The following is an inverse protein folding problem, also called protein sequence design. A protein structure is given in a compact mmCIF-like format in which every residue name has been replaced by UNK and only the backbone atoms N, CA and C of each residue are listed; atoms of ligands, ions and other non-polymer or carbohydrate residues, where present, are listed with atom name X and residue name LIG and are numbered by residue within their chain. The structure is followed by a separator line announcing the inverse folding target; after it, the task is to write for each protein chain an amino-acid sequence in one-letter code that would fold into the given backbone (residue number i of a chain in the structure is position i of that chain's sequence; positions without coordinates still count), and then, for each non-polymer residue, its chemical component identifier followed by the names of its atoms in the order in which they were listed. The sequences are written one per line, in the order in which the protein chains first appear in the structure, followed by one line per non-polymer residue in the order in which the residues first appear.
data_IF_757574788559
#
_entry.id   IF_757574788559
#
_cell.length_a   1.000
_cell.length_b   1.000
_cell.length_c   1.000
_cell.angle_alpha   90.00
_cell.angle_beta   90.00
_cell.angle_gamma   90.00
#
_symmetry.space_group_name_H-M   'P 1'
#
loop_
_entity.id
_entity.type
_entity.pdbx_description
1 polymer ?
#
# COMPACT_ATOMS: atom_id res chain seq x y z
N UNK A 1 9.54 14.05 15.14
CA UNK A 1 9.14 13.87 16.67
C UNK A 1 10.43 14.16 17.45
N UNK A 2 10.16 13.68 18.98
CA UNK A 2 11.31 13.92 19.95
C UNK A 2 11.81 12.58 19.63
N UNK A 3 13.50 12.41 19.54
CA UNK A 3 14.04 10.83 19.41
C UNK A 3 13.61 10.34 20.25
N UNK A 4 13.85 10.69 21.56
CA UNK A 4 13.72 9.92 23.18
C UNK A 4 12.33 9.43 23.01
N UNK A 5 11.73 9.92 22.97
CA UNK A 5 10.14 9.44 22.89
C UNK A 5 9.63 8.57 21.95
N UNK A 6 10.46 8.37 20.94
CA UNK A 6 10.31 7.48 19.71
C UNK A 6 10.60 5.81 20.15
N UNK A 7 12.34 6.10 20.89
CA UNK A 7 12.99 4.97 21.16
C UNK A 7 11.87 4.46 22.21
N UNK A 8 11.37 5.15 23.43
CA UNK A 8 10.82 4.71 24.47
C UNK A 8 9.70 3.88 23.85
N UNK A 9 8.98 4.35 22.72
CA UNK A 9 8.07 3.86 21.97
C UNK A 9 8.10 2.44 21.73
N UNK A 10 9.01 2.29 20.53
CA UNK A 10 9.77 1.34 20.15
C UNK A 10 9.99 0.16 21.01
N UNK A 11 10.61 0.33 21.91
CA UNK A 11 11.32 -0.44 23.13
C UNK A 11 10.07 -1.25 23.87
N UNK A 12 8.85 -0.23 24.56
CA UNK A 12 7.43 -0.70 24.87
C UNK A 12 6.75 -1.54 24.03
N UNK A 13 6.73 -1.54 22.40
CA UNK A 13 5.89 -2.31 21.85
C UNK A 13 6.28 -3.43 20.88
N UNK A 14 7.63 -3.28 21.06
CA UNK A 14 8.50 -4.54 20.27
C UNK A 14 9.50 -5.05 21.20
N UNK A 15 10.20 -4.02 22.38
CA UNK A 15 10.93 -4.83 23.35
C UNK A 15 12.39 -4.37 22.73
N UNK A 16 12.59 -3.93 21.57
CA UNK A 16 13.81 -3.88 21.17
C UNK A 16 14.66 -2.74 21.13
N UNK A 17 15.67 -2.65 21.53
CA UNK A 17 16.30 -1.18 22.30
C UNK A 17 17.08 -1.02 21.39
N UNK A 18 16.40 0.51 20.37
CA UNK A 18 17.05 0.96 19.34
C UNK A 18 17.98 2.27 19.53
N UNK A 19 19.23 2.33 18.88
CA UNK A 19 20.01 3.20 19.07
C UNK A 19 19.81 4.74 18.13
N UNK A 20 20.87 5.56 18.46
CA UNK A 20 20.33 6.76 17.60
C UNK A 20 20.79 6.94 16.21
N UNK A 21 21.62 5.92 16.07
CA UNK A 21 22.12 5.81 14.65
C UNK A 21 22.19 4.74 13.82
N UNK A 22 20.63 4.34 14.62
CA UNK A 22 19.95 3.24 14.04
C UNK A 22 19.20 3.72 12.88
N UNK A 23 19.44 2.58 11.46
CA UNK A 23 18.45 3.41 10.20
C UNK A 23 16.97 3.43 10.47
N UNK A 24 16.80 3.26 11.26
CA UNK A 24 15.24 3.01 11.61
C UNK A 24 14.35 4.49 11.91
N UNK A 25 15.50 4.97 12.99
CA UNK A 25 15.17 6.73 12.78
C UNK A 25 15.36 7.49 11.90
N UNK A 26 16.26 6.71 10.95
CA UNK A 26 16.42 7.49 9.70
C UNK A 26 15.04 7.43 8.46
N UNK A 27 14.76 6.57 8.66
CA UNK A 27 13.46 5.88 7.86
C UNK A 27 12.14 6.37 7.96
N UNK A 28 12.03 6.71 9.91
CA UNK A 28 10.80 7.22 10.40
C UNK A 28 10.95 8.83 10.25
N UNK A 29 11.81 9.49 10.25
CA UNK A 29 12.24 10.64 9.94
C UNK A 29 12.04 11.57 8.68
N UNK A 30 12.38 10.13 7.44
CA UNK A 30 12.12 10.43 6.06
C UNK A 30 10.75 10.62 6.02
N UNK A 31 9.68 9.08 6.15
CA UNK A 31 8.60 9.43 6.50
C UNK A 31 7.32 10.68 6.92
N UNK A 32 8.00 11.05 7.97
CA UNK A 32 7.99 12.31 8.92
C UNK A 32 7.97 13.56 7.35
N UNK A 33 9.18 13.65 6.99
CA UNK A 33 9.24 14.94 6.20
C UNK A 33 8.22 14.70 4.79
N UNK A 34 8.41 13.04 4.44
CA UNK A 34 7.47 12.83 3.26
C UNK A 34 5.77 12.79 3.31
N UNK A 35 5.51 12.52 4.61
CA UNK A 35 4.05 12.85 4.82
C UNK A 35 3.74 14.35 4.89
N UNK A 36 5.05 15.17 5.91
CA UNK A 36 4.59 16.95 6.01
C UNK A 36 4.48 17.40 4.55
N UNK A 37 5.38 17.11 3.82
CA UNK A 37 5.24 18.09 2.25
C UNK A 37 4.39 17.20 1.32
N UNK A 38 3.67 15.77 1.77
CA UNK A 38 2.41 15.60 0.85
C UNK A 38 1.19 16.04 1.23
N UNK A 39 1.08 16.41 2.83
CA UNK A 39 0.02 16.77 3.38
C UNK A 39 -0.27 18.61 3.12
N UNK A 40 1.11 19.11 2.99
CA UNK A 40 1.22 20.12 2.66
C UNK A 40 0.48 21.23 1.23
N UNK A 41 1.23 19.88 -0.20
CA UNK A 41 0.66 19.88 -1.56
C UNK A 41 -0.63 19.43 -1.30
N UNK A 42 -1.44 18.81 -0.69
CA UNK A 42 -2.52 18.41 -0.77
C UNK A 42 -3.54 19.45 -0.35
N UNK A 43 -3.33 19.88 0.55
CA UNK A 43 -3.80 21.39 1.72
C UNK A 43 -3.84 22.45 0.09
N UNK A 44 -2.87 22.89 -0.21
CA UNK A 44 -2.44 23.64 -1.25
C UNK A 44 -3.53 23.35 -2.21
N UNK A 45 -3.81 21.89 -2.87
CA UNK A 45 -4.62 21.78 -4.29
C UNK A 45 -5.82 22.08 -3.80
N UNK A 46 -6.11 21.47 -2.63
CA UNK A 46 -7.99 21.46 -2.03
C UNK A 46 -7.91 23.34 -2.08
N UNK A 47 -6.94 24.50 -1.19
CA UNK A 47 -7.07 25.59 -1.71
C UNK A 47 -7.62 26.16 -2.44
N UNK A 48 -6.69 25.97 -3.78
CA UNK A 48 -6.66 26.35 -5.15
C UNK A 48 -7.95 25.36 -5.70
N UNK A 49 -8.80 24.59 -5.36
CA UNK A 49 -9.65 23.91 -6.10
C UNK A 49 -11.01 24.53 -5.62
N UNK A 50 -11.34 25.04 -4.04
CA UNK A 50 -11.56 25.81 -3.20
C UNK A 50 -12.04 27.15 -3.60
N UNK A 51 -10.84 27.77 -3.92
CA UNK A 51 -10.95 29.41 -4.70
C UNK A 51 -11.44 29.28 -6.14
N UNK A 52 -11.19 28.55 -6.91
CA UNK A 52 -11.83 27.67 -8.57
C UNK A 52 -13.80 27.51 -7.86
N UNK A 53 -13.58 27.07 -7.20
CA UNK A 53 -15.40 26.65 -6.76
C UNK A 53 -16.05 28.09 -6.61
N UNK A 54 -15.53 28.94 -5.46
CA UNK A 54 -15.84 30.00 -4.72
C UNK A 54 -15.65 30.92 -6.48
N UNK A 55 -15.02 31.37 -7.37
CA UNK A 55 -15.27 32.39 -8.77
C UNK A 55 -16.32 31.20 -9.25
N UNK A 56 -16.47 30.25 -9.43
CA UNK A 56 -17.45 29.41 -10.28
C UNK A 56 -18.87 29.88 -9.62
N UNK A 57 -19.05 29.59 -8.35
CA UNK A 57 -20.12 29.96 -7.97
C UNK A 57 -20.71 31.44 -7.45
N UNK A 58 -20.04 32.57 -7.45
CA UNK A 58 -19.89 33.93 -7.80
C UNK A 58 -20.57 34.25 -9.36
N UNK A 59 -19.79 33.22 -10.19
CA UNK A 59 -20.22 33.48 -11.41
C UNK A 59 -21.43 32.92 -12.14
N UNK A 60 -21.80 32.04 -11.47
CA UNK A 60 -23.23 31.47 -11.39
C UNK A 60 -24.53 32.10 -10.55
N UNK A 61 -24.10 33.28 -9.64
CA UNK A 61 -24.47 34.29 -9.32
C UNK A 61 -25.30 33.33 -7.40
N UNK A 62 -24.25 32.47 -7.17
CA UNK A 62 -25.11 31.36 -6.07
C UNK A 62 -24.08 32.38 -4.63
N UNK A 63 -23.07 33.26 -5.11
CA UNK A 63 -22.67 33.88 -4.23
C UNK A 63 -22.76 35.45 -4.08
N UNK A 64 -22.72 36.09 -2.96
CA UNK A 64 -22.45 37.40 -3.41
C UNK A 64 -21.38 38.02 -3.67
N UNK A 65 -21.28 38.96 -4.86
CA UNK A 65 -19.64 39.25 -5.14
C UNK A 65 -18.71 39.61 -3.90
N UNK A 66 -17.19 39.36 -3.85
CA UNK A 66 -16.28 39.84 -3.06
C UNK A 66 -16.21 41.29 -2.72
N UNK A 67 -16.74 41.57 -1.91
CA UNK A 67 -16.83 43.09 -1.53
C UNK A 67 -15.59 43.87 -1.57
N UNK A 68 -15.48 44.67 -2.60
CA UNK A 68 -14.59 45.79 -2.36
C UNK A 68 -14.50 46.98 -1.18
N UNK A 69 -13.37 47.19 -0.58
CA UNK A 69 -13.16 48.04 0.33
C UNK A 69 -13.96 49.57 0.35
N UNK A 70 -15.43 49.28 1.07
CA UNK A 70 -16.55 50.36 1.16
C UNK A 70 -16.38 51.84 0.63
N UNK A 71 -16.67 52.73 0.17
CA UNK A 71 -17.47 53.74 0.39
C UNK A 71 -19.04 53.37 0.17
N UNK A 72 -19.16 54.97 1.09
CA UNK A 72 -20.79 54.91 1.90
C UNK A 72 -21.62 55.58 0.68
N UNK A 73 -22.51 54.70 -0.35
CA UNK A 73 -23.28 55.17 -1.12
C UNK A 73 -24.54 54.82 -0.80
N UNK A 74 -25.77 55.01 -0.36
CA UNK A 74 -27.04 54.53 0.16
C UNK A 74 -27.82 53.60 -0.74
N UNK A 75 -28.85 53.15 0.43
CA UNK A 75 -29.26 51.82 -0.30
C UNK A 75 -30.51 52.13 -1.21
N UNK A 76 -30.62 51.37 -2.82
CA UNK A 76 -31.43 51.63 -3.45
C UNK A 76 -32.29 50.17 -3.53
N UNK A 77 -34.21 50.48 -3.28
CA UNK A 77 -34.64 49.25 -2.81
C UNK A 77 -35.23 48.68 -4.19
N UNK A 78 -34.13 47.65 -4.60
CA UNK A 78 -34.43 46.95 -6.13
C UNK A 78 -35.62 46.06 -5.86
N UNK A 79 -36.96 46.70 -6.44
CA UNK A 79 -38.23 45.48 -6.32
C UNK A 79 -38.12 44.51 -7.02
N UNK A 80 -38.58 43.36 -6.52
CA UNK A 80 -38.26 42.09 -6.83
C UNK A 80 -39.46 41.58 -7.79
N UNK A 81 -39.39 41.32 -8.98
CA UNK A 81 -40.06 41.09 -10.52
C UNK A 81 -39.91 39.78 -10.59
N UNK A 82 -40.75 38.64 -10.54
CA UNK A 82 -41.06 37.33 -10.88
C UNK A 82 -40.44 37.25 -11.92
N UNK A 83 -39.26 36.61 -12.73
CA UNK A 83 -38.79 35.82 -14.13
C UNK A 83 -39.87 35.33 -14.13
N UNK A 84 -39.90 34.82 -15.57
CA UNK A 84 -40.97 33.40 -15.96
C UNK A 84 -40.28 32.19 -15.75
N UNK A 85 -40.94 31.22 -15.18
CA UNK A 85 -40.43 30.09 -15.25
C UNK A 85 -39.79 29.31 -16.51
N UNK A 86 -38.56 29.37 -16.78
CA UNK A 86 -37.55 28.64 -17.78
C UNK A 86 -37.66 26.96 -17.48
N UNK A 87 -37.91 26.07 -18.92
CA UNK A 87 -37.99 25.07 -18.37
C UNK A 87 -37.24 23.95 -18.01
N UNK A 88 -37.27 23.27 -16.56
CA UNK A 88 -36.53 22.76 -16.17
C UNK A 88 -35.71 21.69 -17.02
N UNK A 89 -34.09 21.51 -17.41
CA UNK A 89 -33.36 20.40 -18.08
C UNK A 89 -33.96 19.32 -17.55
N UNK A 90 -34.13 18.05 -17.88
CA UNK A 90 -33.70 17.04 -17.18
C UNK A 90 -32.62 16.73 -16.95
N UNK A 91 -32.32 16.63 -15.34
CA UNK A 91 -31.11 15.68 -15.20
C UNK A 91 -30.90 14.59 -15.66
N UNK A 92 -29.43 14.04 -16.53
CA UNK A 92 -29.55 12.64 -16.71
C UNK A 92 -29.29 12.10 -16.13
N UNK A 93 -29.70 11.02 -15.57
CA UNK A 93 -29.36 10.19 -14.69
C UNK A 93 -28.70 8.80 -14.50
N UNK A 94 -28.28 9.38 -16.51
CA UNK A 94 -27.48 7.67 -16.26
C UNK A 94 -25.65 8.24 -16.56
N UNK A 95 -24.80 8.03 -15.35
CA UNK A 95 -23.60 8.20 -15.68
C UNK A 95 -22.81 7.37 -16.36
N UNK A 96 -22.15 7.23 -16.86
CA UNK A 96 -21.28 5.77 -17.68
C UNK A 96 -20.83 5.20 -16.46
N UNK A 97 -20.83 3.73 -16.59
CA UNK A 97 -20.35 3.40 -15.23
C UNK A 97 -18.71 3.64 -15.16
N UNK A 98 -17.85 4.06 -16.31
CA UNK A 98 -16.92 3.72 -16.39
C UNK A 98 -16.25 4.79 -17.14
N UNK A 99 -16.07 5.57 -17.13
CA UNK A 99 -15.29 6.82 -17.84
C UNK A 99 -14.07 6.58 -18.50
N UNK A 100 -14.00 7.10 -19.87
CA UNK A 100 -12.29 6.50 -20.59
C UNK A 100 -10.92 7.23 -19.70
N UNK A 101 -11.10 8.49 -18.75
CA UNK A 101 -10.01 8.28 -17.82
C UNK A 101 -10.23 7.33 -16.95
N UNK A 102 -10.46 6.83 -16.31
CA UNK A 102 -10.36 5.93 -15.19
C UNK A 102 -10.12 4.40 -15.80
N UNK A 103 -10.42 3.89 -17.42
CA UNK A 103 -10.00 3.08 -18.01
C UNK A 103 -8.24 3.16 -18.14
N UNK A 104 -7.78 4.21 -18.23
CA UNK A 104 -6.47 4.53 -18.41
C UNK A 104 -5.72 4.38 -17.50
N UNK A 105 -6.49 4.70 -16.23
CA UNK A 105 -6.03 4.60 -15.04
C UNK A 105 -5.39 3.48 -14.76
N UNK A 106 -6.66 2.75 -14.60
CA UNK A 106 -6.99 1.19 -14.63
C UNK A 106 -5.54 0.37 -15.39
N UNK A 107 -5.64 0.81 -16.78
CA UNK A 107 -4.73 0.10 -17.14
C UNK A 107 -3.07 1.09 -16.77
N UNK A 108 -3.19 1.91 -16.37
CA UNK A 108 -1.92 2.09 -15.90
C UNK A 108 -1.41 1.52 -14.58
N UNK A 109 -2.31 1.65 -13.50
CA UNK A 109 -2.38 0.74 -12.41
C UNK A 109 -1.58 -0.74 -13.05
N UNK A 110 -2.43 -1.23 -13.32
CA UNK A 110 -2.39 -2.91 -14.01
C UNK A 110 -1.01 -2.79 -14.81
N UNK A 111 -0.69 -1.48 -15.61
CA UNK A 111 0.70 -1.67 -16.28
C UNK A 111 1.51 -1.98 -15.06
N UNK A 112 1.51 -0.68 -14.07
CA UNK A 112 2.68 -0.61 -13.07
C UNK A 112 2.87 -1.69 -12.03
N UNK A 113 1.55 -1.89 -11.68
CA UNK A 113 1.55 -3.09 -11.02
C UNK A 113 2.43 -4.62 -11.09
N UNK A 114 2.55 -5.11 -12.41
CA UNK A 114 2.97 -5.72 -13.43
C UNK A 114 4.19 -5.33 -13.47
N UNK A 115 4.29 -4.76 -13.66
CA UNK A 115 6.48 -4.03 -14.01
C UNK A 115 6.82 -4.16 -12.80
N UNK A 116 6.58 -3.50 -10.92
CA UNK A 116 7.18 -4.17 -9.91
C UNK A 116 7.11 -5.35 -9.70
N UNK A 117 5.90 -5.73 -9.63
CA UNK A 117 6.02 -7.49 -9.85
C UNK A 117 6.89 -8.19 -10.70
N UNK A 118 7.09 -7.66 -11.72
CA UNK A 118 8.15 -8.46 -12.45
C UNK A 118 9.86 -8.01 -11.43
N UNK A 119 9.79 -6.67 -11.71
CA UNK A 119 11.08 -5.63 -11.10
C UNK A 119 11.68 -6.68 -9.67
N UNK A 120 10.99 -6.47 -8.79
CA UNK A 120 10.77 -7.65 -7.29
C UNK A 120 10.95 -8.58 -7.79
N UNK A 121 10.32 -9.63 -7.93
CA UNK A 121 10.82 -11.32 -8.31
C UNK A 121 12.13 -11.26 -9.17
N UNK A 122 12.51 -10.65 -10.12
CA UNK A 122 13.64 -10.44 -10.73
C UNK A 122 15.25 -9.60 -9.93
N UNK A 123 14.67 -9.19 -9.56
CA UNK A 123 15.74 -8.47 -8.20
C UNK A 123 16.01 -9.66 -7.10
N UNK A 124 14.90 -10.23 -6.47
CA UNK A 124 14.48 -11.44 -6.18
C UNK A 124 15.53 -12.77 -6.84
N UNK A 125 15.26 -12.56 -7.88
CA UNK A 125 15.90 -13.76 -8.42
C UNK A 125 17.22 -13.61 -8.58
N UNK A 126 17.87 -12.28 -8.96
CA UNK A 126 19.31 -12.05 -8.89
C UNK A 126 20.07 -11.97 -7.80
N UNK A 127 19.67 -11.53 -6.45
CA UNK A 127 19.88 -11.86 -5.07
C UNK A 127 19.46 -13.07 -4.88
N UNK A 128 18.56 -13.83 -4.71
CA UNK A 128 18.50 -15.17 -4.46
C UNK A 128 19.38 -15.88 -4.86
N UNK A 129 20.21 -16.32 -4.29
CA UNK A 129 20.80 -17.50 -4.82
C UNK A 129 19.92 -18.87 -4.88
N UNK A 130 20.27 -19.50 -5.50
CA UNK A 130 19.13 -20.28 -5.81
C UNK A 130 19.57 -21.06 -4.46
N UNK A 131 17.66 -21.01 -3.68
CA UNK A 131 17.55 -22.45 -2.89
C UNK A 131 17.61 -23.70 -3.66
N UNK A 132 19.19 -23.90 -3.68
CA UNK A 132 19.06 -25.58 -4.11
C UNK A 132 18.05 -26.11 -3.62
N UNK A 133 17.61 -26.93 -4.33
CA UNK A 133 16.49 -28.16 -3.72
C UNK A 133 16.66 -28.52 -2.51
N UNK A 134 15.50 -28.69 -1.47
CA UNK A 134 15.57 -28.42 -0.17
C UNK A 134 16.80 -29.12 0.33
N UNK A 135 18.21 -28.05 0.93
CA UNK A 135 18.77 -28.74 1.60
C UNK A 135 18.57 -29.59 2.82
N UNK A 136 18.93 -30.89 2.21
CA UNK A 136 18.97 -31.27 2.97
C UNK A 136 20.01 -31.50 4.33
N UNK A 137 18.92 -31.08 5.43
CA UNK A 137 20.12 -30.84 6.50
C UNK A 137 21.05 -31.89 7.18
N UNK A 138 22.29 -31.24 7.32
CA UNK A 138 23.24 -32.26 7.96
C UNK A 138 23.16 -33.20 8.77
N UNK A 139 21.95 -33.28 9.62
CA UNK A 139 20.94 -34.02 10.09
C UNK A 139 20.35 -35.15 9.05
N UNK A 140 19.79 -35.01 8.48
CA UNK A 140 18.65 -35.11 6.99
C UNK A 140 19.64 -36.08 6.03
N UNK A 141 21.22 -35.55 5.55
CA UNK A 141 21.92 -36.22 4.75
C UNK A 141 22.41 -37.28 6.05
N UNK A 142 22.76 -37.14 7.03
CA UNK A 142 22.74 -38.32 8.09
C UNK A 142 22.40 -39.32 8.33
N UNK A 143 21.59 -39.00 8.47
CA UNK A 143 19.95 -40.38 8.58
C UNK A 143 19.82 -40.66 7.05
N UNK A 144 20.22 -40.48 5.98
CA UNK A 144 20.19 -41.08 4.47
C UNK A 144 20.79 -41.92 4.39
N UNK A 145 22.17 -41.60 5.05
CA UNK A 145 23.70 -42.28 4.93
C UNK A 145 23.51 -43.37 5.96
N UNK A 146 22.51 -43.50 7.09
CA UNK A 146 22.31 -44.19 8.17
C UNK A 146 21.61 -45.12 7.34
N UNK A 147 20.63 -45.29 6.75
CA UNK A 147 19.04 -45.52 6.60
C UNK A 147 19.75 -46.69 5.56
N UNK A 148 20.90 -45.74 4.57
CA UNK A 148 21.23 -46.78 3.30
C UNK A 148 22.45 -48.01 4.31
N UNK A 149 23.08 -47.33 5.03
CA UNK A 149 23.98 -48.86 5.92
C UNK A 149 22.90 -49.70 6.39
N UNK A 150 21.85 -49.53 6.77
CA UNK A 150 21.21 -50.68 7.56
C UNK A 150 20.42 -51.19 6.63
N UNK A 151 19.92 -50.52 5.38
CA UNK A 151 19.58 -51.42 4.06
C UNK A 151 20.42 -52.79 3.68
N UNK A 152 21.29 -51.85 3.39
CA UNK A 152 22.59 -53.13 2.76
C UNK A 152 23.30 -54.60 3.95
N UNK A 153 22.83 -53.70 5.21
CA UNK A 153 22.81 -54.71 6.26
C UNK A 153 21.77 -55.97 6.62
N UNK A 154 20.24 -55.30 6.22
CA UNK A 154 19.16 -56.45 6.11
C UNK A 154 19.39 -57.25 4.56
N UNK A 155 19.80 -56.86 4.01
CA UNK A 155 20.21 -57.45 2.75
C UNK A 155 21.56 -58.80 2.54
N UNK A 156 22.20 -58.09 3.44
CA UNK A 156 22.99 -59.99 3.93
C UNK A 156 22.37 -60.34 5.18
N UNK A 157 21.15 -59.96 5.95
CA UNK A 157 20.63 -60.79 6.91
C UNK A 157 20.47 -62.19 5.93
N UNK A 158 19.84 -62.79 6.87
CA UNK A 158 19.42 -63.99 6.60
C UNK A 158 17.46 -64.10 6.16
N UNK A 159 17.29 -65.00 5.57
CA UNK A 159 15.97 -64.82 5.27
C UNK A 159 14.58 -64.61 6.09
N UNK A 160 14.94 -65.45 7.42
CA UNK A 160 14.30 -65.23 8.46
C UNK A 160 14.14 -64.44 9.60
N UNK A 161 15.89 -63.63 9.66
CA UNK A 161 15.75 -62.29 10.30
C UNK A 161 14.82 -61.42 9.44
N UNK A 162 15.07 -61.45 8.51
CA UNK A 162 13.96 -60.34 7.42
C UNK A 162 12.59 -59.73 7.65
N UNK A 163 12.55 -61.78 7.98
CA UNK A 163 10.48 -62.19 7.87
C UNK A 163 10.20 -61.20 8.96
N UNK A 164 11.21 -61.73 10.41
CA UNK A 164 10.96 -61.10 11.72
C UNK A 164 10.83 -59.47 11.89
N UNK A 165 12.17 -58.50 10.96
CA UNK A 165 11.82 -57.67 10.90
C UNK A 165 10.89 -57.12 10.33
N UNK A 166 9.97 -57.43 9.62
CA UNK A 166 9.55 -56.45 8.03
C UNK A 166 7.59 -57.08 9.72
N UNK A 167 7.69 -58.21 9.89
CA UNK A 167 6.58 -58.57 10.83
C UNK A 167 6.64 -57.56 12.16
N UNK A 168 7.81 -57.08 12.56
CA UNK A 168 7.80 -55.69 13.97
C UNK A 168 7.60 -54.76 13.37
N UNK A 169 7.88 -54.41 11.79
CA UNK A 169 7.87 -52.95 11.09
C UNK A 169 6.10 -52.64 10.99
N UNK A 170 5.58 -53.94 10.95
CA UNK A 170 3.95 -54.11 10.58
C UNK A 170 2.94 -53.34 11.46
N UNK A 171 3.91 -53.49 12.98
CA UNK A 171 3.27 -53.53 14.17
C UNK A 171 3.14 -51.86 14.98
#
# INVERSE_FOLDING_TARGET
MDQHKLRSLVFEKTGVKVDIDDPIFALVALNEAVLAESVERHIARIDAASQELAEQARAAGGLAPARAPASPAAPATAGYAPAPAAPVQAIATQSPLLTPRELRLLAAAAGISLLTALLVTGVQALFSKPAAAPQLTVQQAAALAQAEKLTRAIDKLDAKAREQIQAELQK
#
